data_IF_064690037778
#
_entry.id   IF_064690037778
#
_cell.length_a   1.000
_cell.length_b   1.000
_cell.length_c   1.000
_cell.angle_alpha   90.00
_cell.angle_beta   90.00
_cell.angle_gamma   90.00
#
_symmetry.space_group_name_H-M   'P 1'
#
loop_
_entity.id
_entity.type
_entity.pdbx_description
1 polymer ?
#
# COMPACT_ATOMS: atom_id res chain seq x y z
N UNK A 1 2.25 1.50 -13.98
CA UNK A 1 1.24 1.64 -12.78
C UNK A 1 -0.14 1.11 -13.19
N UNK A 2 -0.33 0.17 -12.54
CA UNK A 2 -1.94 -0.67 -12.30
C UNK A 2 -2.81 -0.30 -11.31
N UNK A 3 -4.02 -0.31 -11.88
CA UNK A 3 -5.24 -0.21 -11.17
C UNK A 3 -6.27 -0.89 -11.39
N UNK A 4 -6.20 -1.68 -9.67
CA UNK A 4 -7.46 -3.10 -9.79
C UNK A 4 -8.54 -2.65 -8.64
N UNK A 5 -8.86 -3.19 -8.74
CA UNK A 5 -10.37 -3.28 -7.83
C UNK A 5 -9.81 -4.39 -6.58
N UNK A 6 -9.50 -4.21 -5.43
CA UNK A 6 -9.27 -5.58 -4.63
C UNK A 6 -10.09 -5.16 -3.29
N UNK A 7 -9.81 -5.79 -2.42
CA UNK A 7 -10.43 -6.09 -0.83
C UNK A 7 -9.28 -6.04 0.01
N UNK A 8 -9.44 -5.01 0.96
CA UNK A 8 -8.40 -4.91 2.49
C UNK A 8 -9.09 -6.30 2.95
N UNK A 9 -7.51 -6.76 3.07
CA UNK A 9 -7.45 -7.53 4.15
C UNK A 9 -7.02 -7.32 5.65
N UNK A 10 -5.94 -6.68 5.71
CA UNK A 10 -5.98 -5.76 6.88
C UNK A 10 -4.87 -4.52 6.50
N UNK A 11 -4.71 -3.79 7.87
CA UNK A 11 -4.19 -2.90 7.85
C UNK A 11 -2.91 -2.51 9.14
N UNK A 12 -1.88 -2.13 8.25
CA UNK A 12 -0.91 -1.58 10.04
C UNK A 12 -1.45 -0.50 10.22
N UNK A 13 -0.48 -0.38 11.06
CA UNK A 13 -0.28 1.18 11.72
C UNK A 13 0.45 2.23 10.64
N UNK A 14 -0.34 3.35 11.15
CA UNK A 14 1.43 4.35 10.35
C UNK A 14 2.05 5.15 10.96
N UNK A 15 3.80 5.32 10.50
CA UNK A 15 4.35 5.39 11.31
C UNK A 15 5.49 6.59 10.49
N UNK A 16 6.46 7.28 10.65
CA UNK A 16 7.03 8.24 10.17
C UNK A 16 8.41 7.55 9.82
N UNK A 17 8.56 7.82 8.59
CA UNK A 17 9.93 6.87 8.21
C UNK A 17 10.13 8.92 7.80
N UNK A 18 11.95 8.52 6.99
CA UNK A 18 12.69 9.92 6.86
C UNK A 18 13.04 9.69 4.69
N UNK A 19 12.24 11.29 4.84
CA UNK A 19 11.81 11.17 3.54
C UNK A 19 12.92 12.84 3.14
N UNK A 20 13.94 12.72 2.41
CA UNK A 20 14.74 13.88 1.48
C UNK A 20 13.61 14.63 0.90
N UNK A 21 12.00 14.66 0.21
CA UNK A 21 11.00 15.26 0.06
C UNK A 21 10.57 16.27 0.72
N UNK A 22 10.77 15.86 1.67
CA UNK A 22 9.76 16.76 3.07
C UNK A 22 11.04 17.69 4.00
N UNK A 23 10.33 19.07 4.28
CA UNK A 23 11.03 19.92 4.84
C UNK A 23 10.99 19.68 6.34
N UNK A 24 10.13 18.59 6.71
CA UNK A 24 10.35 18.13 8.07
C UNK A 24 11.15 16.65 8.34
N UNK A 25 11.69 16.52 7.29
CA UNK A 25 12.08 15.78 6.83
C UNK A 25 11.91 14.17 7.02
N UNK A 26 10.52 14.10 7.67
CA UNK A 26 9.74 12.84 7.57
C UNK A 26 8.16 12.79 6.87
N UNK A 27 8.04 11.56 6.99
CA UNK A 27 6.87 11.22 6.00
C UNK A 27 5.55 10.36 6.58
N UNK A 28 4.78 10.36 6.85
CA UNK A 28 3.83 9.07 7.12
C UNK A 28 3.54 7.76 6.09
N UNK A 29 4.16 6.89 6.60
CA UNK A 29 3.97 5.28 6.11
C UNK A 29 3.02 4.60 7.08
N UNK A 30 2.50 3.59 5.70
CA UNK A 30 1.77 2.43 6.40
C UNK A 30 1.05 1.45 5.46
N UNK A 31 1.56 0.33 6.06
CA UNK A 31 1.07 -1.03 5.17
C UNK A 31 -0.09 -1.29 5.20
N UNK A 32 -0.28 -1.53 3.48
CA UNK A 32 -2.30 -2.23 4.04
C UNK A 32 -1.65 -3.54 2.60
N UNK A 33 -2.44 -5.01 3.23
CA UNK A 33 -2.82 -6.09 2.48
C UNK A 33 -3.56 -5.98 1.68
N UNK A 34 -3.77 -5.97 0.58
CA UNK A 34 -4.72 -6.06 -0.25
C UNK A 34 -5.13 -7.59 -1.52
N UNK A 35 -6.12 -7.93 -1.27
CA UNK A 35 -6.12 -9.41 -2.03
C UNK A 35 -7.56 -8.99 -3.28
N UNK A 36 -6.95 -9.85 -4.51
CA UNK A 36 -8.07 -9.78 -5.79
C UNK A 36 -8.81 -10.83 -5.71
N UNK A 37 -10.27 -10.11 -5.83
CA UNK A 37 -11.60 -10.63 -5.99
C UNK A 37 -11.86 -11.81 -6.12
N UNK A 38 -12.37 -12.67 -5.42
CA UNK A 38 -12.18 -13.97 -6.14
C UNK A 38 -12.41 -15.06 -4.94
N UNK A 39 -11.94 -16.18 -5.09
CA UNK A 39 -11.82 -17.63 -4.01
C UNK A 39 -10.97 -17.01 -3.11
N UNK A 40 -10.16 -18.20 -2.78
CA UNK A 40 -9.34 -17.84 -1.23
C UNK A 40 -7.76 -18.01 -1.81
N UNK A 41 -7.48 -18.53 -2.99
CA UNK A 41 -6.36 -18.10 -3.48
C UNK A 41 -5.89 -17.15 -4.68
N UNK A 42 -6.58 -15.96 -4.08
CA UNK A 42 -6.62 -15.09 -5.09
C UNK A 42 -5.14 -14.60 -4.32
N UNK A 43 -4.59 -13.76 -5.48
CA UNK A 43 -3.26 -12.92 -5.47
C UNK A 43 -3.63 -11.96 -3.81
N UNK A 44 -2.46 -11.75 -3.38
CA UNK A 44 -2.20 -10.92 -2.28
C UNK A 44 -1.32 -9.92 -2.43
N UNK A 45 -1.14 -8.69 -1.83
CA UNK A 45 0.48 -7.45 -2.10
C UNK A 45 0.31 -7.01 -0.90
N UNK A 46 1.09 -6.88 -0.35
CA UNK A 46 1.45 -6.16 0.56
C UNK A 46 1.96 -4.34 0.34
N UNK A 47 0.89 -3.73 0.17
CA UNK A 47 1.55 -2.11 -0.37
C UNK A 47 1.79 -1.22 0.57
N UNK A 48 2.72 -0.06 0.36
CA UNK A 48 3.13 0.86 1.16
C UNK A 48 2.06 1.57 0.55
N UNK A 49 1.53 3.10 1.38
CA UNK A 49 0.73 3.79 1.77
C UNK A 49 1.62 5.05 2.35
N UNK A 50 2.03 6.26 1.50
CA UNK A 50 2.82 7.22 2.05
C UNK A 50 2.11 8.76 1.98
N UNK A 51 2.17 9.24 3.33
CA UNK A 51 1.60 10.71 3.27
C UNK A 51 0.37 10.59 3.81
N UNK A 52 -0.76 11.17 3.19
CA UNK A 52 -2.00 11.53 3.70
C UNK A 52 -2.52 10.07 3.67
N UNK A 53 -2.63 9.70 1.99
CA UNK A 53 -2.96 8.13 1.81
C UNK A 53 -2.95 6.95 3.23
N UNK A 54 -1.55 7.46 3.63
CA UNK A 54 -1.52 6.40 4.93
C UNK A 54 -1.89 7.00 6.24
N UNK A 55 -2.49 7.96 6.58
CA UNK A 55 -3.61 8.82 7.55
C UNK A 55 -4.81 8.16 7.25
N UNK A 56 -5.29 7.95 6.18
CA UNK A 56 -6.54 6.59 5.66
C UNK A 56 -6.49 5.38 6.83
N UNK A 57 -7.80 5.43 7.25
CA UNK A 57 -8.03 4.54 7.82
C UNK A 57 -9.04 3.35 6.85
N UNK A 58 -8.94 2.09 6.64
CA UNK A 58 -9.84 1.32 6.30
C UNK A 58 -10.29 -0.46 6.67
N UNK A 59 -11.11 -0.48 6.78
CA UNK A 59 -11.55 -1.48 7.47
C UNK A 59 -11.27 -3.14 6.46
N UNK A 60 -11.37 -4.01 7.23
CA UNK A 60 -11.37 -5.45 6.94
C UNK A 60 -12.24 -5.63 6.02
N UNK A 61 -12.22 -6.59 4.53
CA UNK A 61 -13.56 -6.50 3.91
C UNK A 61 -13.76 -5.56 2.95
N UNK A 62 -13.31 -4.48 3.31
CA UNK A 62 -13.74 -3.17 2.34
C UNK A 62 -13.23 -3.38 1.03
N UNK A 63 -14.01 -2.84 -0.05
CA UNK A 63 -13.70 -3.30 -1.94
C UNK A 63 -12.91 -1.78 -2.13
N UNK A 64 -11.61 -1.95 -2.39
CA UNK A 64 -11.50 -0.45 -3.00
C UNK A 64 -10.92 -0.77 -4.13
N UNK A 65 -10.84 0.62 -4.61
CA UNK A 65 -10.19 0.95 -6.23
C UNK A 65 -8.75 1.38 -6.02
N UNK A 66 -7.57 0.23 -6.05
CA UNK A 66 -6.36 0.79 -6.04
C UNK A 66 -5.34 0.65 -7.16
N UNK A 67 -4.80 2.34 -7.34
CA UNK A 67 -3.55 2.63 -7.77
C UNK A 67 -2.46 1.90 -7.41
N UNK A 68 -1.38 1.22 -8.34
CA UNK A 68 -0.35 0.64 -7.84
C UNK A 68 0.92 0.51 -8.89
N UNK A 69 1.76 0.97 -8.22
CA UNK A 69 2.98 1.02 -8.58
C UNK A 69 4.01 -0.24 -8.45
N UNK A 70 4.38 -0.45 -8.99
CA UNK A 70 5.29 -1.97 -8.71
C UNK A 70 6.81 -1.26 -8.77
N UNK A 71 7.73 -2.01 -8.27
CA UNK A 71 9.07 -1.41 -8.37
C UNK A 71 10.28 -2.41 -7.71
N UNK A 72 11.82 -2.66 -7.28
CA UNK A 72 12.24 -3.21 -6.81
C UNK A 72 13.32 -2.44 -6.41
N UNK A 73 13.72 -2.78 -5.32
CA UNK A 73 14.75 -2.12 -4.87
C UNK A 73 16.05 -3.27 -4.41
N UNK A 74 17.25 -2.92 -4.53
CA UNK A 74 18.40 -3.82 -3.75
C UNK A 74 19.11 -3.11 -2.41
N UNK A 75 19.13 -4.02 -1.48
CA UNK A 75 19.59 -3.61 -0.67
C UNK A 75 20.47 -5.27 0.06
N UNK A 76 21.46 -4.23 0.28
CA UNK A 76 22.61 -5.71 1.01
C UNK A 76 22.90 -6.55 -0.45
N UNK A 77 22.69 -6.51 -1.53
CA UNK A 77 22.89 -7.71 -2.34
C UNK A 77 21.86 -8.76 -2.52
N UNK A 78 20.78 -8.31 -1.72
CA UNK A 78 19.09 -8.54 -2.20
C UNK A 78 18.16 -7.91 -2.50
N UNK A 79 16.92 -8.75 -3.77
CA UNK A 79 16.48 -7.58 -3.92
C UNK A 79 15.14 -7.94 -3.71
N UNK A 80 14.25 -6.63 -3.81
CA UNK A 80 12.95 -6.64 -2.82
C UNK A 80 11.84 -6.36 -3.81
N UNK A 81 10.95 -6.78 -4.24
CA UNK A 81 9.65 -6.10 -4.20
C UNK A 81 8.98 -4.94 -3.87
N UNK A 82 8.59 -4.26 -4.18
CA UNK A 82 7.79 -3.26 -3.58
C UNK A 82 6.50 -2.42 -4.28
N UNK A 83 5.91 -2.33 -3.56
CA UNK A 83 4.45 -2.05 -4.38
C UNK A 83 3.93 -0.64 -3.27
N UNK A 84 3.75 0.28 -4.08
CA UNK A 84 3.30 1.40 -3.63
C UNK A 84 1.91 1.97 -4.13
N UNK A 85 1.14 1.84 -3.01
CA UNK A 85 -0.24 2.17 -3.78
C UNK A 85 -0.30 3.88 -3.55
N UNK A 86 -0.75 4.38 -4.43
CA UNK A 86 -0.32 5.95 -4.66
C UNK A 86 -1.99 6.65 -4.96
N UNK A 87 -3.09 5.49 -5.28
CA UNK A 87 -4.36 6.27 -4.72
C UNK A 87 -4.87 4.53 -4.69
N UNK A 88 -6.07 5.04 -3.06
CA UNK A 88 -7.05 4.05 -2.58
C UNK A 88 -7.91 4.43 -2.63
N UNK A 89 -9.15 4.35 -3.64
CA UNK A 89 -10.92 4.89 -3.19
C UNK A 89 -11.44 3.88 -2.83
N UNK A 90 -12.48 4.02 -1.73
CA UNK A 90 -13.24 2.82 -1.07
C UNK A 90 -14.90 2.98 -2.42
N UNK A 91 -15.12 1.97 -2.42
CA UNK A 91 -16.13 1.65 -3.20
C UNK A 91 -17.51 1.19 -2.66
N UNK A 92 -17.23 0.27 -1.61
CA UNK A 92 -18.52 -0.18 -0.99
C UNK A 92 -19.20 0.96 0.68
#
# INVERSE_FOLDING_TARGET
>A
METKILKVVRQGEAFSVQSAKQESGSIQKCNIVLKELGGKFENEYVCAMLGNLATCRFCEGDVVVATLRFSTHEYQGQVFQEILATDIVKIN
#
